data_IF_860639026153
#
_entry.id   IF_860639026153
#
_cell.length_a   1.000
_cell.length_b   1.000
_cell.length_c   1.000
_cell.angle_alpha   90.00
_cell.angle_beta   90.00
_cell.angle_gamma   90.00
#
_symmetry.space_group_name_H-M   'P 1'
#
loop_
_entity.id
_entity.type
_entity.pdbx_description
1 polymer ?
#
# COMPACT_ATOMS: atom_id res chain seq x y z
N UNK A 1 -2.01 -12.70 25.76
CA UNK A 1 -2.19 -11.38 25.77
C UNK A 1 -2.02 -11.12 23.98
N UNK A 2 -3.08 -10.98 23.33
CA UNK A 2 -3.06 -10.82 22.29
C UNK A 2 -3.82 -9.67 21.68
N UNK A 3 -3.25 -8.69 21.02
CA UNK A 3 -3.59 -7.31 20.76
C UNK A 3 -4.63 -8.16 19.89
N UNK A 4 -5.89 -7.82 19.83
CA UNK A 4 -6.82 -7.40 19.00
C UNK A 4 -7.16 -6.08 17.92
N UNK A 5 -6.03 -6.14 17.07
CA UNK A 5 -6.07 -4.50 16.08
C UNK A 5 -7.27 -5.50 15.33
N UNK A 6 -8.70 -4.87 15.30
CA UNK A 6 -9.33 -4.70 14.60
C UNK A 6 -8.79 -4.62 13.29
N UNK A 7 -9.30 -5.34 12.47
CA UNK A 7 -8.81 -5.10 10.77
C UNK A 7 -9.35 -3.78 10.31
N UNK A 8 -8.48 -3.09 10.45
CA UNK A 8 -8.66 -1.66 10.07
C UNK A 8 -8.89 -1.91 8.31
N UNK A 9 -10.11 -1.24 7.79
CA UNK A 9 -10.37 -1.72 6.72
C UNK A 9 -9.31 -1.39 5.39
N UNK A 10 -8.61 -2.03 4.53
CA UNK A 10 -7.15 -1.99 4.68
C UNK A 10 -7.31 -1.36 2.89
N UNK A 11 -7.33 -0.14 3.55
CA UNK A 11 -6.83 0.91 2.46
C UNK A 11 -5.74 1.08 1.30
N UNK A 12 -5.11 -0.20 1.87
CA UNK A 12 -3.51 -0.55 1.37
C UNK A 12 -3.71 -2.06 0.93
N UNK A 13 -2.68 -2.76 0.46
CA UNK A 13 -2.56 -3.68 -0.07
C UNK A 13 -1.46 -3.80 0.38
N UNK A 14 -1.13 -5.46 0.72
CA UNK A 14 0.26 -5.98 1.38
C UNK A 14 0.42 -7.27 0.43
N UNK A 15 1.48 -7.34 0.66
CA UNK A 15 1.53 -8.94 -0.54
C UNK A 15 3.28 -8.94 0.05
N UNK A 16 3.27 -9.81 0.63
CA UNK A 16 4.61 -10.43 1.25
C UNK A 16 5.81 -10.66 0.04
N UNK A 17 5.29 -11.14 -0.62
CA UNK A 17 6.57 -11.45 -2.11
C UNK A 17 6.64 -9.80 -2.60
N UNK A 18 6.15 -9.12 -2.30
CA UNK A 18 5.98 -7.73 -3.39
C UNK A 18 4.72 -7.67 -4.28
N UNK A 19 4.88 -6.67 -5.08
CA UNK A 19 4.06 -6.88 -6.50
C UNK A 19 4.43 -5.38 -7.01
N UNK A 20 3.94 -5.54 -8.02
CA UNK A 20 4.39 -4.00 -9.13
C UNK A 20 3.21 -3.46 -8.99
N UNK A 21 4.62 -1.84 -8.54
CA UNK A 21 3.90 -0.81 -8.57
C UNK A 21 2.78 -0.18 -10.16
N UNK A 22 1.72 0.16 -10.25
CA UNK A 22 0.88 0.55 -11.73
C UNK A 22 1.75 1.78 -12.38
N UNK A 23 1.99 2.94 -11.59
CA UNK A 23 2.72 3.85 -12.19
C UNK A 23 3.99 3.51 -12.30
N UNK A 24 5.08 2.84 -11.84
CA UNK A 24 6.50 2.91 -11.93
C UNK A 24 6.78 1.43 -11.89
N UNK A 25 5.81 0.66 -12.05
CA UNK A 25 6.81 -0.42 -12.55
C UNK A 25 7.73 -1.27 -11.03
N UNK A 26 7.71 -0.41 -9.78
CA UNK A 26 8.33 -1.26 -9.18
C UNK A 26 7.99 -1.98 -8.06
N UNK A 27 8.28 -3.53 -8.08
CA UNK A 27 8.06 -4.32 -6.96
C UNK A 27 8.03 -3.67 -5.62
N UNK A 28 6.87 -3.54 -5.08
CA UNK A 28 6.81 -3.22 -3.71
C UNK A 28 5.82 -3.78 -2.81
N UNK A 29 6.35 -4.50 -1.37
CA UNK A 29 5.52 -4.99 -0.10
C UNK A 29 4.15 -4.42 -0.22
N UNK A 30 4.09 -3.17 -0.01
CA UNK A 30 2.99 -2.25 0.28
C UNK A 30 2.55 -1.34 -0.86
N UNK A 31 1.29 -1.49 -1.60
CA UNK A 31 0.74 -0.87 -2.42
C UNK A 31 -0.61 -0.08 -1.59
N UNK A 32 -1.09 1.09 -2.26
CA UNK A 32 -2.20 1.87 -1.72
C UNK A 32 -2.76 2.05 -2.94
N UNK A 33 -4.37 2.05 -2.87
CA UNK A 33 -5.42 2.74 -3.86
C UNK A 33 -5.40 3.67 -4.08
N UNK A 34 -4.78 4.70 -5.39
CA UNK A 34 -5.11 5.78 -6.29
C UNK A 34 -5.80 5.73 -7.32
N UNK A 35 -7.12 6.34 -7.23
CA UNK A 35 -7.50 6.17 -8.27
C UNK A 35 -8.54 5.36 -9.28
N UNK A 36 -8.25 3.96 -8.59
CA UNK A 36 -8.29 2.81 -8.67
C UNK A 36 -7.26 1.98 -8.97
N UNK A 37 -6.08 2.08 -9.23
CA UNK A 37 -4.37 1.58 -9.30
C UNK A 37 -3.98 1.40 -8.22
N UNK A 38 -3.30 0.17 -8.13
CA UNK A 38 -2.72 0.06 -6.73
C UNK A 38 -1.05 0.37 -7.49
N UNK A 39 -0.89 1.64 -6.61
CA UNK A 39 0.78 2.35 -6.49
C UNK A 39 1.21 2.06 -5.37
N UNK A 40 2.46 2.24 -5.25
CA UNK A 40 3.88 2.51 -3.99
C UNK A 40 3.42 3.28 -3.49
N UNK A 41 3.68 3.14 -2.08
CA UNK A 41 3.91 4.56 -0.73
C UNK A 41 4.37 5.78 -1.85
N UNK A 42 5.51 5.77 -2.46
CA UNK A 42 6.21 6.42 -3.23
C UNK A 42 5.61 7.11 -4.42
N UNK A 43 4.95 6.64 -5.26
CA UNK A 43 3.95 7.25 -6.30
C UNK A 43 2.68 7.46 -5.45
N UNK A 44 2.24 6.99 -4.69
CA UNK A 44 1.18 7.72 -3.97
C UNK A 44 0.90 8.98 -3.96
N UNK A 45 0.45 9.96 -4.23
CA UNK A 45 0.15 11.38 -4.19
C UNK A 45 -0.52 11.69 -2.89
N UNK A 46 -0.52 11.59 -1.76
CA UNK A 46 -0.12 11.20 -0.33
C UNK A 46 0.59 12.73 0.72
N UNK A 47 0.71 13.67 0.43
CA UNK A 47 1.21 14.63 1.34
C UNK A 47 2.36 13.57 2.50
N UNK A 48 3.64 12.98 2.29
CA UNK A 48 4.04 12.23 3.01
C UNK A 48 4.55 13.09 4.00
N UNK A 49 4.00 12.90 5.16
CA UNK A 49 4.58 13.72 6.78
C UNK A 49 5.30 12.16 7.48
N UNK A 50 6.26 12.74 7.31
CA UNK A 50 7.57 12.06 8.75
C UNK A 50 7.83 10.53 7.85
#
# INVERSE_FOLDING_TARGET
>A
MSDDTEPAETTHAFDADGSECEACGATVERRWRQDGDLVCPDCKRWTVTG
#
